data_IF_412004501022
#
_entry.id   IF_412004501022
#
_cell.length_a   1.000
_cell.length_b   1.000
_cell.length_c   1.000
_cell.angle_alpha   90.00
_cell.angle_beta   90.00
_cell.angle_gamma   90.00
#
_symmetry.space_group_name_H-M   'P 1'
#
loop_
_entity.id
_entity.type
_entity.pdbx_description
1 polymer ?
#
# COMPACT_ATOMS: atom_id res chain seq x y z
N UNK A 1 22.17 -16.23 -1.18
CA UNK A 1 21.30 -14.25 -1.75
C UNK A 1 20.45 -14.19 -0.73
N UNK A 2 20.71 -13.08 0.12
CA UNK A 2 19.25 -12.32 0.98
C UNK A 2 18.24 -12.60 0.00
N UNK A 3 16.78 -12.96 0.50
CA UNK A 3 15.53 -12.95 -0.26
C UNK A 3 15.54 -11.99 -0.88
N UNK A 4 15.03 -11.78 -2.00
CA UNK A 4 14.55 -10.37 -2.79
C UNK A 4 13.55 -10.25 -2.51
N UNK A 5 13.27 -8.50 -1.52
CA UNK A 5 12.29 -8.00 -1.44
C UNK A 5 11.05 -8.05 -2.69
N UNK A 6 10.01 -8.78 -2.43
CA UNK A 6 9.12 -8.95 -3.08
C UNK A 6 7.92 -7.49 -3.31
N UNK A 7 7.38 -7.22 -4.43
CA UNK A 7 6.87 -6.02 -4.55
C UNK A 7 5.06 -6.99 -5.07
N UNK A 8 4.32 -6.85 -4.44
CA UNK A 8 2.92 -7.85 -4.55
C UNK A 8 2.21 -6.80 -5.42
N UNK A 9 1.44 -7.23 -6.59
CA UNK A 9 0.52 -6.07 -6.98
C UNK A 9 -0.93 -7.21 -7.63
N UNK A 10 -1.78 -6.41 -6.98
CA UNK A 10 -3.49 -6.91 -7.31
C UNK A 10 -4.22 -6.04 -7.89
N UNK A 11 -5.31 -6.50 -8.57
CA UNK A 11 -5.60 -5.50 -9.62
C UNK A 11 -7.29 -6.08 -10.42
N UNK A 12 -8.24 -5.32 -10.01
CA UNK A 12 -9.32 -5.67 -10.08
C UNK A 12 -10.43 -4.30 -10.05
N UNK A 13 -12.17 -4.47 -9.86
CA UNK A 13 -12.83 -3.66 -9.64
C UNK A 13 -12.82 -3.95 -7.89
N UNK A 14 -12.64 -3.10 -7.22
CA UNK A 14 -12.63 -3.21 -5.86
C UNK A 14 -13.67 -2.64 -4.56
N UNK A 15 -13.96 -2.73 -3.73
CA UNK A 15 -14.44 -2.23 -2.48
C UNK A 15 -13.31 -1.39 -1.66
N UNK A 16 -13.17 -0.11 -1.72
CA UNK A 16 -11.92 0.26 -0.73
C UNK A 16 -12.21 0.98 0.69
N UNK A 17 -12.50 0.61 1.85
CA UNK A 17 -12.84 0.73 2.72
C UNK A 17 -11.13 1.33 3.50
N UNK A 18 -12.06 2.69 3.82
CA UNK A 18 -10.96 3.53 5.15
C UNK A 18 -11.98 3.63 6.90
N UNK A 19 -11.47 4.43 7.36
CA UNK A 19 -12.04 4.75 8.37
C UNK A 19 -12.80 5.62 8.15
N UNK A 20 -12.68 6.59 7.02
CA UNK A 20 -13.74 7.91 6.96
C UNK A 20 -14.75 7.73 6.05
N UNK A 21 -14.58 6.58 4.77
CA UNK A 21 -15.18 6.71 4.06
C UNK A 21 -14.98 5.05 3.12
N UNK A 22 -15.50 4.76 2.18
CA UNK A 22 -15.40 3.59 1.31
C UNK A 22 -15.94 4.05 -0.47
N UNK A 23 -14.98 3.77 -0.90
CA UNK A 23 -14.99 4.14 -2.45
C UNK A 23 -14.61 2.55 -3.15
N UNK A 24 -15.86 2.84 -4.48
CA UNK A 24 -15.72 1.43 -5.15
C UNK A 24 -15.48 2.14 -6.80
N UNK A 25 -14.37 1.07 -7.18
CA UNK A 25 -13.76 1.45 -8.71
C UNK A 25 -13.16 0.09 -8.90
N UNK A 26 -12.35 0.42 -10.50
CA UNK A 26 -11.07 -0.65 -10.96
C UNK A 26 -10.03 0.08 -10.11
N UNK A 27 -9.12 -0.57 -9.35
CA UNK A 27 -7.78 0.03 -8.70
C UNK A 27 -6.98 -1.03 -8.93
N UNK A 28 -5.29 -0.67 -8.81
CA UNK A 28 -4.66 -1.39 -8.51
C UNK A 28 -4.24 -1.11 -6.96
N UNK A 29 -4.13 -2.18 -6.76
CA UNK A 29 -3.26 -2.65 -5.00
C UNK A 29 -2.03 -2.90 -4.98
N UNK A 30 -0.91 -2.25 -4.48
CA UNK A 30 0.70 -2.71 -4.08
C UNK A 30 0.59 -2.54 -2.84
N UNK A 31 1.60 -4.01 -2.19
CA UNK A 31 2.35 -4.35 -1.31
C UNK A 31 3.58 -4.24 -1.16
N UNK A 32 3.98 -3.10 -0.75
CA UNK A 32 5.59 -3.32 -0.79
C UNK A 32 6.26 -3.94 0.78
N UNK A 33 7.46 -4.36 0.81
CA UNK A 33 7.94 -5.56 2.20
C UNK A 33 7.67 -4.74 2.90
N UNK A 34 7.98 -3.26 3.30
CA UNK A 34 7.99 -2.60 4.28
C UNK A 34 6.49 -2.41 4.80
N UNK A 35 5.51 -2.97 4.71
CA UNK A 35 3.73 -3.18 4.89
C UNK A 35 3.52 -1.84 4.30
N UNK A 36 3.94 -1.35 3.64
CA UNK A 36 3.73 0.36 2.16
C UNK A 36 2.48 -0.20 1.87
N UNK A 37 1.18 -0.29 1.77
CA UNK A 37 0.05 -0.38 1.38
C UNK A 37 -0.77 1.00 0.40
N UNK A 38 -0.41 0.80 -1.17
CA UNK A 38 -1.00 1.70 -1.55
C UNK A 38 -2.32 1.31 -2.58
N UNK A 39 -3.20 1.90 -2.84
CA UNK A 39 -3.99 1.75 -3.70
C UNK A 39 -4.56 3.25 -4.61
N UNK A 40 -4.13 2.49 -5.96
CA UNK A 40 -4.61 3.60 -6.89
C UNK A 40 -5.46 3.19 -7.70
N UNK A 41 -6.29 4.98 -8.45
CA UNK A 41 -7.43 4.42 -9.21
C UNK A 41 -6.50 5.16 -10.65
N UNK A 42 -7.35 5.52 -11.71
CA UNK A 42 -6.46 5.74 -13.35
C UNK A 42 -6.36 7.41 -12.64
N UNK A 43 -6.71 7.92 -12.12
CA UNK A 43 -7.09 9.76 -11.50
C UNK A 43 -6.15 9.66 -10.59
N UNK A 44 -5.55 11.42 -10.98
CA UNK A 44 -4.82 11.95 -9.97
C UNK A 44 -2.96 11.42 -10.01
N UNK A 45 -2.39 12.04 -9.02
CA UNK A 45 -1.37 11.59 -8.47
C UNK A 45 -0.92 10.95 -7.55
N UNK A 46 -1.80 11.46 -6.09
CA UNK A 46 -2.23 10.51 -5.38
C UNK A 46 -2.90 8.77 -5.02
N UNK A 47 -2.52 8.15 -4.48
CA UNK A 47 -3.51 6.96 -4.37
C UNK A 47 -4.78 7.51 -3.37
N UNK A 48 -6.05 6.79 -4.18
CA UNK A 48 -7.28 7.17 -3.32
C UNK A 48 -6.99 6.47 -1.88
N UNK A 49 -6.47 5.25 -1.48
CA UNK A 49 -6.26 5.23 -0.04
C UNK A 49 -4.83 4.46 0.00
N UNK A 50 -4.15 4.77 1.14
CA UNK A 50 -2.86 4.38 1.62
C UNK A 50 -2.73 3.80 3.14
N UNK A 51 -1.65 2.99 3.20
CA UNK A 51 -0.85 2.96 4.61
C UNK A 51 0.06 3.00 4.61
N UNK A 52 1.10 3.46 4.76
CA UNK A 52 3.06 3.46 4.94
C UNK A 52 3.08 2.80 5.94
N UNK A 53 4.09 1.66 5.83
CA UNK A 53 5.10 0.95 7.06
C UNK A 53 3.66 0.45 8.37
N UNK A 54 2.31 0.01 7.91
CA UNK A 54 1.58 -0.56 8.36
C UNK A 54 2.13 -1.31 9.70
N UNK A 55 1.60 -1.67 10.85
CA UNK A 55 1.73 -2.59 11.73
C UNK A 55 1.68 -4.10 11.49
N UNK A 56 0.71 -4.02 10.44
CA UNK A 56 0.37 -5.63 9.98
C UNK A 56 -0.64 -5.25 9.00
N UNK A 57 0.00 -6.09 7.67
CA UNK A 57 -0.97 -6.67 6.45
C UNK A 57 -0.96 -7.83 6.42
N UNK A 58 -2.39 -8.43 5.99
CA UNK A 58 -2.83 -9.56 5.62
C UNK A 58 -3.58 -9.75 4.14
N UNK A 59 -3.42 -10.34 3.13
CA UNK A 59 -3.38 -10.80 1.75
C UNK A 59 -4.35 -11.97 1.79
N UNK A 60 -5.30 -12.43 1.19
CA UNK A 60 -5.76 -13.50 0.53
C UNK A 60 -6.09 -13.64 -0.86
N UNK A 61 -6.27 -14.55 -1.42
CA UNK A 61 -6.06 -14.96 -2.48
C UNK A 61 -7.25 -16.18 -3.14
N UNK A 62 -8.51 -16.34 -2.62
CA UNK A 62 -9.43 -17.19 -2.67
C UNK A 62 -10.78 -16.81 -3.49
N UNK A 63 -10.65 -16.76 -4.67
CA UNK A 63 -11.79 -16.44 -5.87
C UNK A 63 -11.91 -15.19 -5.96
N UNK A 64 -10.57 -14.48 -5.75
CA UNK A 64 -10.77 -12.91 -5.56
C UNK A 64 -9.41 -12.28 -4.85
N UNK A 65 -9.66 -10.98 -4.78
CA UNK A 65 -8.31 -11.22 -3.64
C UNK A 65 -9.03 -10.07 -2.42
N UNK A 66 -8.52 -10.35 -1.05
CA UNK A 66 -8.38 -9.32 -0.20
C UNK A 66 -7.32 -9.10 0.76
N UNK A 67 -7.24 -7.51 1.34
CA UNK A 67 -6.04 -6.83 1.84
C UNK A 67 -6.55 -6.16 2.60
N UNK A 68 -6.19 -6.37 3.92
CA UNK A 68 -6.38 -5.57 5.41
C UNK A 68 -5.08 -5.24 6.07
N UNK A 69 -4.73 -3.65 5.91
CA UNK A 69 -3.99 -3.23 6.82
C UNK A 69 -4.07 -2.30 7.48
N UNK A 70 -3.26 -2.45 8.88
CA UNK A 70 -3.38 -1.70 10.08
C UNK A 70 -2.48 -1.01 10.63
N UNK A 71 -2.97 0.29 11.02
CA UNK A 71 -1.58 1.02 11.52
C UNK A 71 -2.55 2.07 13.11
N UNK A 72 -1.74 1.68 14.04
CA UNK A 72 -2.73 2.01 15.13
C UNK A 72 -4.18 1.87 15.11
N UNK A 73 -4.51 3.00 15.30
CA UNK A 73 -6.29 2.99 15.12
C UNK A 73 -6.60 2.71 13.74
N UNK A 74 -5.53 2.93 12.59
CA UNK A 74 -6.79 3.28 11.25
C UNK A 74 -6.08 1.56 10.82
N UNK A 75 -7.44 1.55 9.89
CA UNK A 75 -7.37 0.61 8.71
C UNK A 75 -7.59 0.80 7.53
N UNK A 76 -6.92 -0.13 6.61
CA UNK A 76 -7.27 -0.07 4.81
C UNK A 76 -7.77 -1.50 5.14
N UNK A 77 -8.93 -1.30 4.19
CA UNK A 77 -9.06 -2.81 3.60
C UNK A 77 -10.12 -2.77 2.18
N UNK A 78 -9.16 -3.69 1.57
CA UNK A 78 -9.86 -3.42 -0.28
C UNK A 78 -10.44 -5.19 -0.20
N UNK A 79 -11.38 -5.52 -0.95
CA UNK A 79 -12.12 -6.52 -1.20
C UNK A 79 -12.19 -6.58 -2.47
N UNK A 80 -11.75 -7.34 -3.37
CA UNK A 80 -12.31 -7.99 -5.06
C UNK A 80 -13.60 -7.99 -4.61
N UNK A 81 -14.60 -7.34 -5.97
CA UNK A 81 -15.64 -7.68 -6.71
C UNK A 81 -15.48 -8.40 -7.98
N UNK A 82 -14.43 -7.92 -8.66
CA UNK A 82 -13.48 -8.64 -9.55
C UNK A 82 -12.67 -8.95 -9.55
N UNK A 83 -11.82 -9.64 -9.69
CA UNK A 83 -10.08 -9.77 -9.75
C UNK A 83 -9.76 -10.18 -11.10
N UNK A 84 -9.10 -9.11 -11.71
CA UNK A 84 -8.29 -8.98 -13.21
C UNK A 84 -7.11 -9.52 -13.25
N UNK A 85 -6.25 -9.99 -12.34
CA UNK A 85 -4.97 -10.18 -11.84
C UNK A 85 -4.13 -9.89 -10.83
N UNK A 86 -2.82 -10.69 -10.19
CA UNK A 86 -2.09 -10.75 -9.46
C UNK A 86 -1.01 -11.47 -9.84
N UNK A 87 0.61 -10.34 -9.32
CA UNK A 87 1.42 -10.79 -9.44
C UNK A 87 2.57 -10.58 -8.22
N UNK A 88 3.91 -11.08 -8.25
CA UNK A 88 4.88 -11.34 -7.20
C UNK A 88 5.89 -10.58 -8.18
N UNK A 89 6.79 -9.88 -8.06
CA UNK A 89 7.89 -9.37 -8.33
C UNK A 89 9.04 -8.61 -7.78
N UNK A 90 10.16 -8.62 -8.17
CA UNK A 90 11.23 -8.54 -7.59
C UNK A 90 11.59 -7.04 -7.45
N UNK A 91 11.76 -6.41 -6.53
CA UNK A 91 11.91 -4.89 -6.29
C UNK A 91 13.29 -4.99 -6.02
N UNK A 92 13.90 -3.43 -5.68
CA UNK A 92 15.42 -3.29 -5.22
C UNK A 92 15.26 -1.81 -4.42
N UNK A 93 16.24 -1.76 -3.36
CA UNK A 93 16.27 -0.14 -3.05
C UNK A 93 17.16 0.66 -4.29
N UNK A 94 16.03 0.58 -5.47
CA UNK A 94 16.52 1.34 -6.50
C UNK A 94 16.41 3.52 -5.94
N UNK A 95 16.09 3.75 -4.99
CA UNK A 95 15.96 5.07 -4.60
C UNK A 95 16.63 5.62 -4.04
N UNK A 96 17.54 7.42 -4.04
CA UNK A 96 17.91 7.77 -3.24
C UNK A 96 17.65 7.98 -2.28
N UNK A 97 17.49 7.88 -0.48
CA UNK A 97 16.98 8.48 0.46
C UNK A 97 17.14 10.17 0.44
N UNK A 98 16.06 10.89 0.43
CA UNK A 98 16.70 12.27 0.52
C UNK A 98 16.51 12.23 1.97
N UNK A 99 17.98 12.32 2.32
CA UNK A 99 18.56 12.67 3.64
C UNK A 99 17.28 11.94 4.39
N UNK A 100 18.24 12.23 6.18
CA UNK A 100 17.39 11.72 7.74
C UNK A 100 16.32 13.41 7.38
N UNK A 101 14.81 13.20 7.99
CA UNK A 101 14.28 14.08 8.62
C UNK A 101 15.12 14.81 9.78
N UNK A 102 15.47 16.12 9.74
CA UNK A 102 16.62 16.75 11.29
C UNK A 102 16.23 16.37 12.58
N UNK A 103 14.34 16.02 12.14
CA UNK A 103 13.98 16.01 13.51
C UNK A 103 13.50 14.18 14.41
N UNK A 104 13.96 13.65 13.58
CA UNK A 104 14.07 11.93 14.04
C UNK A 104 15.26 11.67 14.74
N UNK A 105 15.51 11.52 15.97
CA UNK A 105 15.89 10.53 16.84
C UNK A 105 16.33 9.41 16.47
N UNK A 106 16.86 9.02 15.69
CA UNK A 106 17.47 7.77 15.48
C UNK A 106 16.65 6.45 15.10
N UNK A 107 15.97 6.56 14.23
CA UNK A 107 15.78 5.30 13.55
C UNK A 107 16.24 5.87 12.00
N UNK A 108 16.93 5.14 11.06
CA UNK A 108 16.80 5.38 9.63
C UNK A 108 15.79 5.27 9.00
N UNK A 109 14.95 6.07 8.98
CA UNK A 109 13.23 6.17 7.72
C UNK A 109 13.63 6.99 7.31
N UNK A 110 13.36 6.78 5.55
CA UNK A 110 12.76 7.74 5.05
C UNK A 110 10.75 7.80 5.43
N UNK A 111 11.07 9.06 6.34
CA UNK A 111 9.68 9.36 6.74
C UNK A 111 9.51 10.57 6.00
N UNK A 112 8.38 10.23 5.12
CA UNK A 112 7.73 11.35 4.12
C UNK A 112 6.40 10.91 3.93
N UNK A 113 5.44 10.20 5.12
CA UNK A 113 4.23 10.98 4.61
C UNK A 113 3.96 12.61 4.59
N UNK A 114 4.02 12.71 3.07
CA UNK A 114 3.48 14.57 3.12
C UNK A 114 2.32 14.19 2.59
N UNK A 115 1.37 14.86 3.37
CA UNK A 115 0.08 14.81 3.52
C UNK A 115 -0.02 16.27 2.52
N UNK A 116 0.00 16.61 1.39
CA UNK A 116 -0.69 17.41 0.56
C UNK A 116 -2.17 17.44 0.80
N UNK A 117 -3.05 17.99 1.62
CA UNK A 117 -4.20 18.38 1.60
C UNK A 117 -4.17 19.79 0.96
N UNK A 118 -5.35 19.85 -0.13
CA UNK A 118 -5.36 21.42 -0.43
C UNK A 118 -7.34 20.94 0.37
#
# INVERSE_FOLDING_TARGET
>A
MPASDSLQVLAGECLVHTDETTHRGEVVVLLKPDNTVLVHDTDGYQPVAWLTRADSVASTRNGGFSVTAIAGEKTLRVESRSAYGFGEYPGSAAGIPIGDCPTARASSTNDAAVDYRK
#
